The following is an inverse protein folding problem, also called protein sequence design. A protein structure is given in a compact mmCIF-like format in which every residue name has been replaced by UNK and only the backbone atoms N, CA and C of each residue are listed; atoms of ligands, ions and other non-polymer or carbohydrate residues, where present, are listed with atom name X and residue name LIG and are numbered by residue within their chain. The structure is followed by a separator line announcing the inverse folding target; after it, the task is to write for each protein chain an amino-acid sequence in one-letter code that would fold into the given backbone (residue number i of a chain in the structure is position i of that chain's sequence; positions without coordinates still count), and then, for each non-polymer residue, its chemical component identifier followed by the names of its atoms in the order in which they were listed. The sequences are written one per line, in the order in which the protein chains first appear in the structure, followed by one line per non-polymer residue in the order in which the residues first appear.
data_IF_085293579956
#
_entry.id   IF_085293579956
#
_cell.length_a   1.000
_cell.length_b   1.000
_cell.length_c   1.000
_cell.angle_alpha   90.00
_cell.angle_beta   90.00
_cell.angle_gamma   90.00
#
_symmetry.space_group_name_H-M   'P 1'
#
loop_
_entity.id
_entity.type
_entity.pdbx_description
1 polymer ?
#
# COMPACT_ATOMS: atom_id res chain seq x y z
N UNK A 1 31.70 -7.12 4.61
CA UNK A 1 31.05 -6.12 4.03
C UNK A 1 29.47 -6.22 4.08
N UNK A 2 28.90 -5.46 5.04
CA UNK A 2 27.84 -5.86 4.93
C UNK A 2 26.70 -5.42 4.03
N UNK A 3 25.76 -6.07 3.70
CA UNK A 3 24.65 -5.72 1.99
C UNK A 3 24.48 -4.06 2.39
N UNK A 4 24.60 -3.33 1.24
CA UNK A 4 24.05 -2.00 0.88
C UNK A 4 22.48 -3.21 0.40
N UNK A 5 21.41 -3.11 1.87
CA UNK A 5 20.01 -3.30 1.80
C UNK A 5 19.48 -2.58 0.77
N UNK A 6 18.90 -2.38 -0.67
CA UNK A 6 18.40 -1.85 -1.57
C UNK A 6 17.39 -1.26 -1.22
N UNK A 7 17.55 0.04 -0.40
CA UNK A 7 16.43 0.56 -0.28
C UNK A 7 15.11 0.81 -0.92
N UNK A 8 14.18 0.84 -0.60
CA UNK A 8 12.56 0.94 -1.47
C UNK A 8 12.32 2.56 -1.61
N UNK A 9 12.76 3.39 -2.82
CA UNK A 9 12.88 4.50 -2.96
C UNK A 9 11.36 5.08 -3.28
N UNK A 10 10.62 5.60 -2.83
CA UNK A 10 9.23 6.20 -2.30
C UNK A 10 9.58 7.58 -3.20
N UNK A 11 8.95 7.65 -4.46
CA UNK A 11 8.78 9.13 -4.89
C UNK A 11 7.73 10.03 -4.64
N UNK A 12 8.36 11.38 -4.48
CA UNK A 12 7.09 12.12 -3.98
C UNK A 12 5.71 12.30 -4.81
N UNK A 13 4.71 11.81 -4.40
CA UNK A 13 3.74 11.93 -4.95
C UNK A 13 2.74 12.71 -4.39
N UNK A 14 1.46 13.33 -5.09
CA UNK A 14 0.58 14.15 -4.48
C UNK A 14 -0.42 13.36 -3.87
N UNK A 15 0.34 13.33 -2.52
CA UNK A 15 -0.69 13.27 -0.87
C UNK A 15 -0.56 13.61 -0.05
N UNK A 16 -1.94 14.74 -0.61
CA UNK A 16 -2.02 15.88 0.51
C UNK A 16 -1.16 16.76 0.07
N UNK A 17 0.06 16.98 1.27
CA UNK A 17 0.96 18.07 1.07
C UNK A 17 2.34 17.06 0.64
N UNK A 18 2.42 17.15 -0.56
CA UNK A 18 3.39 16.28 -1.11
C UNK A 18 5.37 16.52 -0.10
N UNK A 19 5.56 15.30 -0.20
CA UNK A 19 6.90 15.46 0.23
C UNK A 19 8.13 16.19 -0.92
N UNK A 20 8.93 17.19 -0.32
CA UNK A 20 10.06 17.91 -1.09
C UNK A 20 10.93 16.28 -1.76
N UNK A 21 11.25 15.68 -0.98
CA UNK A 21 12.26 14.79 -1.60
C UNK A 21 11.69 13.62 -1.49
N UNK A 22 11.92 12.25 -2.14
CA UNK A 22 11.75 11.15 -2.08
C UNK A 22 12.22 10.38 -0.86
N UNK A 23 11.22 9.44 -0.36
CA UNK A 23 11.27 8.87 1.15
C UNK A 23 11.89 7.21 0.84
N UNK A 24 13.05 7.11 1.41
CA UNK A 24 13.59 5.71 1.67
C UNK A 24 13.48 4.59 2.61
N UNK A 25 13.01 3.83 2.33
CA UNK A 25 12.62 2.90 3.69
C UNK A 25 13.36 1.65 3.26
N UNK A 26 13.58 0.43 4.86
CA UNK A 26 13.93 -0.47 4.13
C UNK A 26 13.02 -1.46 3.74
N UNK A 27 13.11 -2.42 3.28
CA UNK A 27 12.12 -3.57 2.11
C UNK A 27 10.90 -3.90 3.29
N UNK A 28 11.11 -4.34 3.82
CA UNK A 28 10.27 -4.94 5.30
C UNK A 28 9.66 -3.73 6.15
N UNK A 29 9.99 -2.49 5.89
CA UNK A 29 9.42 -1.56 6.82
C UNK A 29 8.35 -1.08 6.27
N UNK A 30 6.96 -0.85 7.63
CA UNK A 30 6.14 -0.43 7.32
C UNK A 30 5.98 1.11 7.19
N UNK A 31 5.48 1.42 5.71
CA UNK A 31 5.37 2.70 5.47
C UNK A 31 3.41 3.38 5.79
N UNK A 32 3.48 4.32 6.66
CA UNK A 32 1.70 4.68 6.14
C UNK A 32 1.57 5.59 5.12
N UNK A 33 0.76 5.13 4.87
CA UNK A 33 -0.48 5.86 3.94
C UNK A 33 -2.02 6.07 4.29
N UNK A 34 -2.01 7.70 4.29
CA UNK A 34 -2.93 8.11 4.78
C UNK A 34 -4.26 8.48 3.42
N UNK A 35 -4.91 7.69 2.91
CA UNK A 35 -5.88 7.78 2.13
C UNK A 35 -7.26 7.99 2.67
N UNK A 36 -8.02 8.97 2.00
CA UNK A 36 -9.55 8.86 2.33
C UNK A 36 -10.35 8.33 0.95
N UNK A 37 -11.08 6.92 1.24
CA UNK A 37 -11.97 6.59 0.13
C UNK A 37 -13.51 6.48 0.02
N UNK A 38 -14.39 6.42 -0.35
CA UNK A 38 -15.92 6.33 -0.14
C UNK A 38 -16.27 5.77 0.67
N UNK A 39 -17.48 5.63 1.27
CA UNK A 39 -18.02 4.90 2.45
C UNK A 39 -18.15 3.56 2.04
N UNK A 40 -19.00 3.66 0.70
CA UNK A 40 -19.47 2.39 0.05
C UNK A 40 -18.26 0.91 0.29
N UNK A 41 -17.18 1.28 -0.37
CA UNK A 41 -15.98 0.68 -0.45
C UNK A 41 -15.41 0.73 0.91
N UNK A 42 -15.37 1.55 2.20
CA UNK A 42 -14.84 1.42 3.25
C UNK A 42 -15.90 0.17 3.71
N UNK A 43 -17.15 0.31 3.86
CA UNK A 43 -18.08 -1.23 3.98
C UNK A 43 -17.23 -2.34 3.68
N UNK A 44 -17.56 -2.57 2.06
CA UNK A 44 -16.85 -3.44 1.51
C UNK A 44 -15.70 -4.02 2.37
N UNK A 45 -14.64 -3.50 2.60
CA UNK A 45 -13.46 -3.88 2.74
C UNK A 45 -13.88 -4.16 4.58
N UNK A 46 -14.49 -3.53 5.50
CA UNK A 46 -15.02 -3.86 6.15
C UNK A 46 -15.45 -5.73 6.77
N UNK A 47 -16.84 -5.73 5.53
CA UNK A 47 -17.38 -7.03 5.91
C UNK A 47 -16.56 -8.30 4.82
N UNK A 48 -15.40 -7.79 4.52
CA UNK A 48 -15.00 -9.14 4.70
C UNK A 48 -13.99 -9.50 5.26
N UNK A 49 -12.90 -8.41 6.00
CA UNK A 49 -12.90 -8.77 7.02
C UNK A 49 -13.14 -8.99 8.21
N UNK A 50 -14.34 -8.91 8.39
CA UNK A 50 -15.32 -9.13 9.43
C UNK A 50 -15.57 -11.14 8.93
N UNK A 51 -15.66 -11.15 7.39
CA UNK A 51 -16.36 -12.33 6.72
C UNK A 51 -15.23 -13.48 7.46
N UNK A 52 -13.77 -12.63 6.87
CA UNK A 52 -12.53 -13.77 6.91
C UNK A 52 -11.76 -13.87 8.66
N UNK A 53 -12.29 -13.52 9.45
CA UNK A 53 -11.63 -13.44 10.68
C UNK A 53 -10.63 -12.31 10.59
N UNK A 54 -10.26 -11.71 9.50
CA UNK A 54 -8.96 -10.94 8.98
C UNK A 54 -8.85 -9.55 9.64
N UNK A 55 -7.15 -9.01 10.08
CA UNK A 55 -7.64 -7.49 10.22
C UNK A 55 -7.82 -6.86 8.26
N UNK A 56 -8.54 -5.73 8.39
CA UNK A 56 -8.99 -4.35 8.04
C UNK A 56 -7.26 -4.40 6.83
N UNK A 57 -6.20 -4.07 7.72
CA UNK A 57 -4.84 -4.41 7.27
C UNK A 57 -4.73 -5.08 6.44
N UNK A 58 -5.00 -5.95 6.74
CA UNK A 58 -3.99 -7.36 5.88
C UNK A 58 -5.51 -7.58 4.70
N UNK A 59 -6.47 -7.56 4.53
CA UNK A 59 -7.26 -7.57 3.75
C UNK A 59 -6.90 -6.62 2.68
N UNK A 60 -6.50 -5.44 3.10
CA UNK A 60 -6.53 -4.15 2.26
C UNK A 60 -5.06 -4.40 1.56
N UNK A 61 -4.04 -4.68 2.55
CA UNK A 61 -2.47 -4.97 1.72
C UNK A 61 -3.24 -6.04 0.41
N UNK A 62 -3.73 -6.96 0.40
CA UNK A 62 -3.70 -8.72 -0.49
C UNK A 62 -4.95 -7.78 -1.56
N UNK A 63 -5.51 -6.99 -1.15
CA UNK A 63 -6.55 -6.44 -2.42
C UNK A 63 -5.68 -5.47 -3.41
N UNK A 64 -4.60 -4.62 -2.71
CA UNK A 64 -3.88 -3.28 -3.02
C UNK A 64 -3.08 -4.48 -4.02
N UNK A 65 -2.66 -5.69 -3.65
CA UNK A 65 -1.32 -5.69 -4.38
C UNK A 65 -1.72 -6.75 -5.18
N UNK A 66 -2.99 -7.55 -5.13
CA UNK A 66 -4.04 -8.08 -6.11
C UNK A 66 -4.37 -7.42 -7.40
N UNK A 67 -4.41 -6.01 -6.74
CA UNK A 67 -4.39 -4.78 -7.88
C UNK A 67 -3.62 -4.46 -8.85
N UNK A 68 -2.59 -4.26 -7.97
CA UNK A 68 -1.16 -3.99 -8.57
C UNK A 68 -0.51 -4.80 -9.60
N UNK A 69 -0.76 -6.58 -9.14
CA UNK A 69 -0.48 -7.26 -10.56
C UNK A 69 -1.15 -7.26 -11.37
N UNK A 70 -2.52 -7.73 -11.40
CA UNK A 70 -3.54 -7.15 -12.49
C UNK A 70 -3.35 -5.90 -13.21
N UNK A 71 -2.93 -5.11 -12.73
CA UNK A 71 -2.29 -3.66 -13.74
C UNK A 71 -1.32 -3.91 -14.20
N UNK A 72 -0.30 -4.48 -13.61
CA UNK A 72 1.19 -4.69 -14.12
C UNK A 72 0.70 -5.49 -15.18
N UNK A 73 0.50 -6.64 -15.06
CA UNK A 73 -0.33 -7.77 -16.04
C UNK A 73 -0.75 -7.06 -17.57
N UNK A 74 -1.29 -6.21 -17.40
CA UNK A 74 -1.81 -5.23 -18.55
C UNK A 74 -0.80 -4.08 -18.90
N UNK A 75 0.67 -3.79 -18.10
CA UNK A 75 1.26 -2.46 -18.79
C UNK A 75 2.78 -3.47 -19.64
N UNK A 76 2.85 -4.61 -19.82
CA UNK A 76 4.02 -5.44 -19.90
C UNK A 76 3.17 -5.94 -21.69
#
# INVERSE_FOLDING_TARGET
MAERESRIELPPARTGRPAARPRRYAPDELVRFDARIPARLAKQLYDVALTDGRSVTAVHADLLAAALECCGAAMD
#
